data_IF_764919002608
#
_entry.id   IF_764919002608
#
_cell.length_a   1.000
_cell.length_b   1.000
_cell.length_c   1.000
_cell.angle_alpha   90.00
_cell.angle_beta   90.00
_cell.angle_gamma   90.00
#
_symmetry.space_group_name_H-M   'P 1'
#
loop_
_entity.id
_entity.type
_entity.pdbx_description
1 polymer ?
#
# COMPACT_ATOMS: atom_id res chain seq x y z
N UNK A 1 5.03 18.85 3.44
CA UNK A 1 4.42 17.89 4.49
C UNK A 1 4.73 16.30 4.24
N UNK A 2 5.15 16.20 5.08
CA UNK A 2 5.55 14.82 5.06
C UNK A 2 4.35 13.68 5.12
N UNK A 3 4.40 13.28 4.68
CA UNK A 3 3.64 11.94 4.76
C UNK A 3 3.81 11.23 6.37
N UNK A 4 3.01 11.00 6.82
CA UNK A 4 3.51 10.47 7.97
C UNK A 4 1.70 9.10 8.27
N UNK A 5 2.75 7.86 8.30
CA UNK A 5 1.76 6.63 8.66
C UNK A 5 2.22 6.05 10.23
N UNK A 6 1.17 5.60 11.08
CA UNK A 6 1.25 4.98 11.90
C UNK A 6 0.99 3.24 12.29
N UNK A 7 1.82 2.78 12.96
CA UNK A 7 1.33 1.41 13.06
C UNK A 7 -0.05 1.16 13.40
N UNK A 8 -0.64 0.03 12.37
CA UNK A 8 -2.23 -0.41 12.17
C UNK A 8 -2.84 0.82 11.61
N UNK A 9 -2.59 2.04 10.70
CA UNK A 9 -3.13 2.39 10.00
C UNK A 9 -3.79 1.30 8.68
N UNK A 10 -4.76 1.53 8.34
CA UNK A 10 -5.25 0.55 6.79
C UNK A 10 -5.14 1.44 6.12
N UNK A 11 -4.53 0.71 4.78
CA UNK A 11 -4.14 2.33 3.19
C UNK A 11 -4.75 0.90 2.15
N UNK A 12 -5.25 1.87 1.40
CA UNK A 12 -5.60 1.76 0.58
C UNK A 12 -4.57 1.29 -1.16
N UNK A 13 -4.00 0.88 -1.49
CA UNK A 13 -3.56 0.93 -3.46
C UNK A 13 -4.48 1.39 -3.95
N UNK A 14 -3.76 2.30 -5.28
CA UNK A 14 -4.39 2.97 -6.17
C UNK A 14 -5.30 2.11 -6.67
N UNK A 15 -4.78 1.00 -7.36
CA UNK A 15 -5.43 -0.61 -7.86
C UNK A 15 -6.85 -0.76 -7.22
N UNK A 16 -7.28 -0.54 -6.32
CA UNK A 16 -8.33 -0.86 -5.26
C UNK A 16 -8.94 -0.13 -6.39
N UNK A 17 -9.20 1.08 -6.71
CA UNK A 17 -9.96 1.78 -7.74
C UNK A 17 -10.44 1.44 -9.28
N UNK A 18 -9.39 0.28 -9.34
CA UNK A 18 -9.71 -0.28 -10.97
C UNK A 18 -11.05 -1.58 -10.38
N UNK A 19 -11.23 -1.86 -9.46
CA UNK A 19 -12.18 -3.13 -8.99
C UNK A 19 -13.20 -2.66 -9.11
N UNK A 20 -14.04 -3.54 -9.61
CA UNK A 20 -15.82 -3.30 -9.76
C UNK A 20 -16.21 -3.87 -8.48
N UNK A 21 -17.69 -3.13 -8.08
CA UNK A 21 -18.41 -3.54 -6.69
C UNK A 21 -18.30 -5.00 -6.23
N UNK A 22 -18.71 -5.57 -7.48
CA UNK A 22 -19.03 -7.26 -7.57
C UNK A 22 -17.64 -7.83 -6.80
N UNK A 23 -16.65 -7.19 -7.58
CA UNK A 23 -15.31 -7.76 -6.65
C UNK A 23 -14.73 -7.12 -5.52
N UNK A 24 -15.36 -5.85 -5.55
CA UNK A 24 -14.95 -5.51 -3.51
C UNK A 24 -16.19 -6.05 -2.65
N UNK A 25 -17.53 -6.85 -3.23
CA UNK A 25 -18.61 -7.62 -2.55
C UNK A 25 -18.05 -8.75 -2.42
N UNK A 26 -17.30 -9.80 -2.85
CA UNK A 26 -16.54 -10.75 -2.44
C UNK A 26 -15.18 -11.11 -2.06
N UNK A 27 -14.73 -10.05 -2.22
CA UNK A 27 -13.20 -9.38 -1.13
C UNK A 27 -13.14 -7.88 -1.27
N UNK A 28 -13.91 -7.90 0.28
CA UNK A 28 -13.84 -6.57 0.50
C UNK A 28 -12.37 -6.02 0.88
N UNK A 29 -12.04 -6.66 1.44
CA UNK A 29 -9.82 -6.49 1.59
C UNK A 29 -9.18 -6.41 0.40
N UNK A 30 -9.56 -6.50 -0.81
CA UNK A 30 -8.61 -6.30 -1.88
C UNK A 30 -7.99 -5.40 -2.16
N UNK A 31 -6.27 -5.07 -2.18
CA UNK A 31 -5.48 -4.42 -2.06
C UNK A 31 -5.53 -3.13 -0.86
N UNK A 32 -6.34 -3.61 0.12
CA UNK A 32 -6.17 -3.30 1.42
C UNK A 32 -4.50 -3.68 2.17
N UNK A 33 -4.31 -3.04 2.59
CA UNK A 33 -3.04 -3.50 3.86
C UNK A 33 -2.66 -2.80 5.44
N UNK A 34 -2.35 -3.14 6.19
CA UNK A 34 -2.13 -2.52 7.49
C UNK A 34 -0.33 -2.45 7.44
N UNK A 35 -0.34 -0.97 8.06
CA UNK A 35 0.80 -0.21 8.13
C UNK A 35 0.97 -1.48 9.54
N UNK A 36 2.60 -1.96 9.23
CA UNK A 36 2.90 -2.47 10.73
C UNK A 36 4.08 -1.77 11.26
N UNK A 37 5.02 -0.80 10.67
CA UNK A 37 5.94 0.23 11.47
C UNK A 37 6.70 0.57 10.09
N UNK A 38 7.76 1.27 9.99
CA UNK A 38 8.93 1.93 9.22
C UNK A 38 10.03 1.12 10.03
N UNK A 39 10.73 0.40 9.11
CA UNK A 39 12.35 -0.22 9.07
C UNK A 39 13.31 0.60 8.52
N UNK A 40 14.46 0.95 9.17
CA UNK A 40 15.67 1.05 8.35
C UNK A 40 16.49 0.12 8.16
N UNK A 41 16.95 0.05 6.77
CA UNK A 41 18.23 -0.75 6.60
C UNK A 41 19.23 -0.57 6.89
N UNK A 42 19.74 -1.65 8.16
CA UNK A 42 21.38 -1.05 8.76
C UNK A 42 22.32 -0.77 7.77
N UNK A 43 22.41 -1.27 6.47
CA UNK A 43 23.68 -1.25 5.19
C UNK A 43 23.64 0.25 5.08
N UNK A 44 22.44 0.18 3.98
CA UNK A 44 22.18 1.60 3.37
C UNK A 44 21.61 2.49 3.86
N UNK A 45 20.70 2.71 4.80
CA UNK A 45 20.22 3.50 6.11
C UNK A 45 18.87 3.90 5.16
N UNK A 46 18.60 3.22 4.07
CA UNK A 46 17.37 3.46 3.43
C UNK A 46 16.14 3.32 4.21
N UNK A 47 14.82 3.81 4.15
CA UNK A 47 13.80 3.99 5.20
C UNK A 47 12.67 2.26 4.56
N UNK A 48 12.04 1.63 4.89
CA UNK A 48 10.85 1.27 4.01
C UNK A 48 10.08 1.04 5.39
N UNK A 49 8.82 1.02 4.69
CA UNK A 49 7.24 0.84 5.20
C UNK A 49 7.21 -0.42 5.23
N UNK A 50 6.84 -0.89 5.91
CA UNK A 50 6.73 -2.46 6.86
C UNK A 50 5.79 -2.45 6.57
N UNK A 51 4.26 -3.69 6.17
CA UNK A 51 2.87 -3.86 5.68
C UNK A 51 2.80 -5.27 5.04
N UNK A 52 1.34 -5.46 5.65
CA UNK A 52 0.58 -7.12 5.54
C UNK A 52 -0.21 -6.78 4.10
N UNK A 53 -0.71 -7.67 4.01
CA UNK A 53 -2.05 -7.59 2.96
C UNK A 53 -2.98 -7.71 3.76
N UNK A 54 -4.47 -7.27 3.49
CA UNK A 54 -5.42 -8.02 3.99
C UNK A 54 -6.36 -8.80 3.50
N UNK A 55 -5.67 -9.14 2.63
CA UNK A 55 -6.21 -9.98 1.23
C UNK A 55 -5.39 -11.17 1.16
N UNK A 56 -5.81 -12.54 0.46
CA UNK A 56 -5.01 -13.48 -0.05
C UNK A 56 -4.44 -12.78 -1.03
N UNK A 57 -2.89 -13.00 -1.05
CA UNK A 57 -1.79 -12.50 -2.36
C UNK A 57 -0.46 -12.93 -2.08
N UNK A 58 -0.02 -13.60 -3.49
CA UNK A 58 1.62 -13.80 -3.48
C UNK A 58 2.38 -12.58 -2.81
N UNK A 59 2.16 -11.17 -2.22
CA UNK A 59 2.77 -10.59 -2.52
C UNK A 59 3.56 -10.55 -0.95
N UNK A 60 3.55 -11.69 0.23
CA UNK A 60 3.80 -12.22 0.97
C UNK A 60 4.68 -13.59 0.75
N UNK A 61 4.24 -14.31 -0.13
CA UNK A 61 5.08 -15.23 -0.84
C UNK A 61 5.59 -16.53 0.65
N UNK A 62 4.91 -16.80 1.64
CA UNK A 62 5.72 -17.03 2.51
C UNK A 62 5.55 -16.68 3.99
N UNK A 63 5.97 -15.45 3.56
CA UNK A 63 6.55 -14.55 5.32
C UNK A 63 5.49 -13.52 5.59
N UNK A 64 5.82 -12.90 6.54
CA UNK A 64 4.42 -12.50 7.29
C UNK A 64 4.32 -11.59 6.85
N UNK A 65 5.32 -10.48 6.29
CA UNK A 65 5.53 -9.29 5.88
C UNK A 65 5.84 -8.48 4.90
N UNK A 66 5.44 -7.58 3.87
CA UNK A 66 5.53 -7.40 2.82
C UNK A 66 6.81 -5.74 3.37
N UNK A 67 7.74 -5.68 2.58
CA UNK A 67 8.34 -4.52 2.45
C UNK A 67 8.47 -3.42 1.01
N UNK A 68 8.61 -2.38 1.32
CA UNK A 68 8.94 -1.80 0.24
C UNK A 68 9.60 0.19 0.76
N UNK A 69 10.13 0.32 -0.50
CA UNK A 69 11.25 1.69 -0.26
C UNK A 69 10.01 3.04 -0.08
N UNK A 70 10.66 3.46 1.47
CA UNK A 70 9.71 4.75 1.62
C UNK A 70 8.87 5.66 0.72
N UNK A 71 10.26 6.06 -0.16
CA UNK A 71 9.70 7.28 -1.25
C UNK A 71 8.84 6.61 -2.10
N UNK A 72 9.03 5.38 -2.58
CA UNK A 72 8.33 4.38 -3.79
C UNK A 72 6.38 4.46 -3.00
N UNK A 73 6.34 4.11 -1.61
CA UNK A 73 5.41 3.54 -1.15
C UNK A 73 4.59 5.09 -0.86
N UNK A 74 5.56 6.58 -0.94
CA UNK A 74 4.67 7.31 -0.80
C UNK A 74 4.93 8.36 -2.39
N UNK A 75 5.02 7.72 -3.09
CA UNK A 75 5.07 8.17 -4.85
C UNK A 75 4.11 8.64 -4.55
N UNK A 76 3.57 9.39 -5.85
CA UNK A 76 2.41 9.60 -6.19
C UNK A 76 1.90 8.85 -7.65
N UNK A 77 0.21 8.59 -7.75
CA UNK A 77 0.37 7.84 -9.28
C UNK A 77 0.97 8.34 -10.20
N UNK A 78 1.45 6.84 -11.25
CA UNK A 78 1.51 7.47 -12.79
C UNK A 78 0.58 7.79 -13.21
N UNK A 79 0.01 9.56 -13.23
CA UNK A 79 -1.45 9.54 -14.16
C UNK A 79 -1.21 9.72 -15.68
N UNK A 80 -0.29 9.68 -16.00
CA UNK A 80 -0.29 9.43 -17.64
C UNK A 80 -0.49 7.96 -18.06
N UNK A 81 0.00 6.52 -17.29
CA UNK A 81 -0.13 5.70 -17.10
C UNK A 81 -1.47 5.05 -17.09
N UNK A 82 -2.04 5.73 -16.06
CA UNK A 82 -3.66 5.42 -15.67
C UNK A 82 -3.97 6.68 -14.89
N UNK A 83 -4.58 7.10 -15.93
CA UNK A 83 -5.10 8.59 -16.29
C UNK A 83 -6.65 8.71 -15.49
N UNK A 84 -7.48 7.47 -15.42
CA UNK A 84 -8.38 7.30 -14.74
C UNK A 84 -8.51 6.85 -13.06
N UNK A 85 -7.39 7.13 -12.67
CA UNK A 85 -7.50 6.90 -11.19
C UNK A 85 -7.12 8.27 -10.65
N UNK A 86 -8.43 8.43 -9.42
CA UNK A 86 -8.50 9.62 -8.59
C UNK A 86 -7.45 9.53 -7.69
N UNK A 87 -6.85 8.54 -7.46
CA UNK A 87 -6.27 8.26 -5.97
C UNK A 87 -4.80 9.14 -6.28
N UNK A 88 -4.24 10.24 -5.59
CA UNK A 88 -3.21 10.98 -5.59
C UNK A 88 -1.89 10.40 -5.68
N UNK A 89 -1.78 9.37 -4.36
CA UNK A 89 -1.07 8.60 -4.06
C UNK A 89 -1.05 7.15 -4.15
N UNK A 90 0.03 6.13 -4.55
CA UNK A 90 0.08 4.61 -4.69
C UNK A 90 -0.21 4.50 -3.93
N UNK A 91 -0.22 4.73 -1.94
CA UNK A 91 -1.20 4.17 -1.16
C UNK A 91 -1.86 5.67 0.04
N UNK A 92 -3.21 5.53 -0.13
CA UNK A 92 -3.35 6.33 0.89
C UNK A 92 -4.12 5.66 2.14
N UNK A 93 -4.59 6.63 3.39
CA UNK A 93 -5.28 5.87 4.24
C UNK A 93 -6.56 5.68 4.03
N UNK A 94 -6.89 4.70 4.62
CA UNK A 94 -8.34 4.14 4.42
C UNK A 94 -9.50 4.97 5.41
N UNK A 95 -10.33 5.83 4.27
CA UNK A 95 -11.05 6.12 5.25
C UNK A 95 -12.69 5.10 5.41
#
# INVERSE_FOLDING_TARGET
MERKFNKGDIVQHFKREKMTKEQLTEEPNLYLYEIIGIGRHTETKEEFVIYKPLYVTECTNGVDFAVRPFDMFISEVDHEKYPEISQKYRFELKK
#
